data_IF_404811256713
#
_entry.id   IF_404811256713
#
_cell.length_a   1.000
_cell.length_b   1.000
_cell.length_c   1.000
_cell.angle_alpha   90.00
_cell.angle_beta   90.00
_cell.angle_gamma   90.00
#
_symmetry.space_group_name_H-M   'P 1'
#
loop_
_entity.id
_entity.type
_entity.pdbx_description
1 polymer ?
#
# COMPACT_ATOMS: atom_id res chain seq x y z
N UNK A 1 76.32 -29.62 20.05
CA UNK A 1 76.16 -29.27 18.95
C UNK A 1 74.42 -29.05 19.73
N UNK A 2 74.40 -27.69 20.43
CA UNK A 2 72.69 -27.14 20.84
C UNK A 2 72.81 -26.20 21.16
N UNK A 3 72.14 -24.96 21.38
CA UNK A 3 72.24 -23.42 20.94
C UNK A 3 72.17 -22.78 22.06
N UNK A 4 72.81 -22.09 22.64
CA UNK A 4 72.47 -20.59 22.73
C UNK A 4 71.38 -20.24 23.81
N UNK A 5 71.32 -19.71 25.17
CA UNK A 5 71.61 -18.39 25.85
C UNK A 5 70.88 -17.14 25.54
N UNK A 6 70.55 -16.79 26.81
CA UNK A 6 70.01 -15.42 27.28
C UNK A 6 68.48 -15.14 27.09
N UNK A 7 68.14 -15.22 28.77
CA UNK A 7 67.58 -14.80 29.49
C UNK A 7 67.06 -13.25 29.02
N UNK A 8 65.96 -12.70 28.17
CA UNK A 8 65.49 -11.59 28.15
C UNK A 8 64.55 -10.94 28.78
N UNK A 9 64.51 -9.91 29.47
CA UNK A 9 63.32 -9.12 29.88
C UNK A 9 62.19 -8.84 30.07
N UNK A 10 62.05 -8.45 31.09
CA UNK A 10 60.50 -7.97 31.76
C UNK A 10 60.14 -7.05 30.14
N UNK A 11 58.85 -6.55 30.60
CA UNK A 11 58.04 -5.39 29.97
C UNK A 11 56.69 -5.82 30.10
N UNK A 12 56.05 -5.57 30.94
CA UNK A 12 54.76 -5.75 31.26
C UNK A 12 54.39 -4.74 30.89
N UNK A 13 53.12 -4.81 29.41
CA UNK A 13 52.53 -3.72 29.28
C UNK A 13 51.26 -3.41 29.36
N UNK A 14 51.23 -2.55 30.18
CA UNK A 14 49.72 -1.92 30.64
C UNK A 14 48.81 -1.34 29.65
N UNK A 15 48.11 -2.35 28.82
CA UNK A 15 47.07 -1.98 28.11
C UNK A 15 46.14 -1.27 28.73
N UNK A 16 45.69 -0.07 28.85
CA UNK A 16 44.58 0.73 28.91
C UNK A 16 43.68 0.27 28.34
N UNK A 17 42.18 -0.12 29.57
CA UNK A 17 40.71 -0.01 29.23
C UNK A 17 40.58 1.27 28.32
N UNK A 18 40.31 1.09 26.93
CA UNK A 18 39.94 2.29 26.13
C UNK A 18 38.41 2.07 26.78
N UNK A 19 37.32 2.89 27.66
CA UNK A 19 36.75 3.13 27.94
C UNK A 19 35.22 3.43 26.63
N UNK A 20 34.50 2.40 26.48
CA UNK A 20 33.22 2.44 25.40
C UNK A 20 32.31 3.67 25.96
N UNK A 21 32.20 4.57 25.17
CA UNK A 21 31.14 5.99 25.63
C UNK A 21 29.97 5.18 25.03
N UNK A 22 28.96 4.91 26.28
CA UNK A 22 27.79 4.30 25.71
C UNK A 22 26.84 5.90 25.08
N UNK A 23 26.78 6.16 23.97
CA UNK A 23 25.35 6.74 23.22
C UNK A 23 23.87 6.28 23.74
N UNK A 24 23.36 6.99 24.59
CA UNK A 24 22.42 7.16 24.88
C UNK A 24 21.45 7.39 24.20
N UNK A 25 20.64 6.63 23.51
CA UNK A 25 19.50 7.21 22.81
C UNK A 25 18.51 7.58 23.65
N UNK A 26 17.74 9.26 22.94
CA UNK A 26 16.87 8.95 23.76
C UNK A 26 15.61 8.16 23.74
N UNK A 27 15.55 7.72 25.08
CA UNK A 27 14.28 6.86 25.07
C UNK A 27 12.66 8.00 24.47
N UNK A 28 12.68 7.62 23.75
CA UNK A 28 11.13 7.79 23.46
C UNK A 28 9.84 7.10 24.48
N UNK A 29 9.25 7.98 25.43
CA UNK A 29 8.75 7.31 26.23
C UNK A 29 7.11 7.93 25.49
N UNK A 30 6.00 7.02 25.22
CA UNK A 30 5.02 7.62 24.65
C UNK A 30 4.17 7.87 25.57
N UNK A 31 4.12 9.39 25.96
CA UNK A 31 2.71 10.31 26.65
C UNK A 31 1.61 9.82 26.11
N UNK A 32 0.73 9.15 27.20
CA UNK A 32 -0.46 8.67 26.75
C UNK A 32 -1.05 9.58 27.63
N UNK A 33 -0.85 10.52 26.37
CA UNK A 33 -2.46 11.59 26.82
C UNK A 33 -3.57 11.14 26.58
N UNK A 34 -4.19 11.00 27.86
CA UNK A 34 -5.60 10.59 27.80
C UNK A 34 -6.83 11.79 27.22
N UNK A 35 -6.63 12.09 26.06
CA UNK A 35 -7.52 13.03 25.64
C UNK A 35 -8.57 12.29 25.43
N UNK A 36 -10.02 12.39 26.52
CA UNK A 36 -11.10 12.09 26.50
C UNK A 36 -11.48 13.58 25.83
N UNK A 37 -11.79 14.03 24.72
CA UNK A 37 -12.17 15.01 23.46
C UNK A 37 -13.33 14.53 23.06
N UNK A 38 -14.42 14.32 23.57
CA UNK A 38 -15.88 14.20 23.03
C UNK A 38 -15.85 15.46 21.98
N UNK A 39 -15.13 14.96 21.25
CA UNK A 39 -15.34 15.75 19.65
C UNK A 39 -16.83 15.30 18.92
N UNK A 40 -18.16 16.25 19.40
CA UNK A 40 -19.40 16.02 18.57
C UNK A 40 -18.98 16.70 17.20
N UNK A 41 -18.18 15.85 16.04
CA UNK A 41 -18.16 16.74 15.07
C UNK A 41 -19.15 15.43 14.19
N UNK A 42 -20.18 15.69 13.45
CA UNK A 42 -21.06 14.53 12.76
C UNK A 42 -20.94 13.89 11.74
N UNK A 43 -19.69 13.66 12.32
CA UNK A 43 -19.23 12.18 10.97
C UNK A 43 -19.74 10.52 11.85
N UNK A 44 -21.00 10.50 11.12
CA UNK A 44 -21.50 9.01 11.40
C UNK A 44 -20.85 7.96 11.57
N UNK A 45 -19.48 7.42 12.05
CA UNK A 45 -19.18 6.40 12.14
C UNK A 45 -19.78 5.18 12.42
N UNK A 46 -20.82 4.41 11.46
CA UNK A 46 -21.56 3.47 11.65
C UNK A 46 -20.91 2.05 12.64
N UNK A 47 -20.91 1.71 13.72
CA UNK A 47 -20.59 0.95 14.93
C UNK A 47 -20.85 -0.45 14.43
N UNK A 48 -21.92 -0.56 13.59
CA UNK A 48 -21.90 -1.95 12.85
C UNK A 48 -22.22 -1.83 11.38
N UNK A 49 -20.96 -2.76 11.47
CA UNK A 49 -20.24 -3.35 9.78
C UNK A 49 -21.36 -4.18 8.94
N UNK A 50 -22.11 -4.14 9.16
CA UNK A 50 -23.44 -5.14 8.30
C UNK A 50 -24.65 -4.34 8.42
N UNK A 51 -24.69 -3.33 9.05
CA UNK A 51 -26.35 -2.39 9.04
C UNK A 51 -26.23 -1.37 8.02
N UNK A 52 -27.75 -0.81 7.56
CA UNK A 52 -27.86 0.18 7.35
C UNK A 52 -27.96 -0.37 5.00
N UNK A 53 -27.91 1.11 5.00
CA UNK A 53 -28.37 0.34 3.14
C UNK A 53 -27.05 -0.10 2.32
N UNK A 54 -26.97 -0.78 1.02
CA UNK A 54 -25.52 -1.17 0.56
C UNK A 54 -24.45 -0.25 0.78
N UNK A 55 -24.76 1.38 0.30
CA UNK A 55 -24.03 2.22 0.36
C UNK A 55 -23.38 2.37 1.85
N UNK A 56 -24.04 2.47 2.99
CA UNK A 56 -23.43 2.80 4.12
C UNK A 56 -22.61 1.31 4.29
N UNK A 57 -22.61 0.34 4.40
CA UNK A 57 -22.01 -0.90 4.49
C UNK A 57 -20.84 -0.82 3.78
N UNK A 58 -21.02 -0.12 2.56
CA UNK A 58 -19.72 -0.38 1.42
C UNK A 58 -19.08 0.96 1.79
N UNK A 59 -19.25 2.21 2.50
CA UNK A 59 -18.37 3.23 3.30
C UNK A 59 -17.60 2.51 4.39
N UNK A 60 -18.41 1.62 5.30
CA UNK A 60 -17.50 1.05 6.42
C UNK A 60 -16.63 0.36 6.10
N UNK A 61 -16.76 -0.64 4.82
CA UNK A 61 -15.75 -1.25 4.50
C UNK A 61 -14.32 -0.93 3.33
N UNK A 62 -14.66 0.15 2.75
CA UNK A 62 -14.13 0.61 1.71
C UNK A 62 -12.66 1.56 2.46
N UNK A 63 -12.64 1.80 3.78
CA UNK A 63 -11.41 2.40 3.90
C UNK A 63 -10.72 0.91 4.98
N UNK A 64 -10.91 -0.36 5.14
CA UNK A 64 -10.55 -0.85 5.71
C UNK A 64 -9.15 -2.14 4.81
N UNK A 65 -8.03 -1.99 5.62
CA UNK A 65 -6.84 -3.13 4.85
C UNK A 65 -6.97 -4.40 4.71
N UNK A 66 -6.46 -4.49 3.09
CA UNK A 66 -6.77 -5.54 3.15
C UNK A 66 -6.59 -7.06 3.97
N UNK A 67 -5.41 -6.35 5.19
CA UNK A 67 -5.06 -7.72 6.16
C UNK A 67 -6.39 -7.90 7.03
N UNK A 68 -6.64 -6.56 7.18
CA UNK A 68 -8.16 -6.58 8.23
C UNK A 68 -9.79 -7.40 7.15
N UNK A 69 -9.88 -6.99 6.06
CA UNK A 69 -10.78 -7.60 5.28
C UNK A 69 -10.83 -9.28 5.35
N UNK A 70 -9.23 -9.40 4.75
CA UNK A 70 -8.77 -11.31 5.35
C UNK A 70 -8.60 -11.75 6.23
N UNK A 71 -8.61 -10.67 7.74
CA UNK A 71 -9.55 -11.58 9.10
C UNK A 71 -10.88 -11.63 9.02
N UNK A 72 -11.33 -10.82 8.61
CA UNK A 72 -13.15 -10.43 8.81
C UNK A 72 -13.93 -11.74 7.75
N UNK A 73 -13.05 -12.38 6.74
CA UNK A 73 -13.47 -13.23 5.50
C UNK A 73 -13.25 -14.08 6.57
N UNK A 74 -12.24 -14.78 7.64
CA UNK A 74 -12.01 -16.13 8.14
C UNK A 74 -13.02 -16.30 8.58
N UNK A 75 -13.67 -15.15 9.94
CA UNK A 75 -14.44 -15.04 10.40
C UNK A 75 -15.70 -15.28 10.20
N UNK A 76 -16.27 -14.69 8.91
CA UNK A 76 -17.30 -14.35 8.01
C UNK A 76 -18.25 -16.20 8.03
N UNK A 77 -19.25 -16.66 8.79
CA UNK A 77 -20.36 -18.06 8.67
C UNK A 77 -21.13 -17.14 7.53
N UNK A 78 -21.51 -16.43 7.38
CA UNK A 78 -22.58 -16.07 5.85
C UNK A 78 -22.54 -15.20 5.20
N UNK A 79 -22.74 -15.97 4.24
CA UNK A 79 -22.86 -15.92 2.83
C UNK A 79 -22.55 -14.71 1.97
N UNK A 80 -23.85 -13.53 2.51
CA UNK A 80 -23.75 -12.49 2.30
C UNK A 80 -22.78 -11.49 3.03
N UNK A 81 -22.14 -11.58 3.93
CA UNK A 81 -21.02 -11.15 4.38
C UNK A 81 -19.79 -11.25 3.88
N UNK A 82 -19.23 -12.41 3.36
CA UNK A 82 -18.48 -13.02 2.86
C UNK A 82 -18.05 -12.31 1.38
N UNK A 83 -19.48 -12.35 0.86
CA UNK A 83 -19.24 -11.47 -0.49
C UNK A 83 -19.18 -10.30 -0.92
N UNK A 84 -19.88 -9.50 0.50
CA UNK A 84 -19.26 -8.20 1.00
C UNK A 84 -17.79 -7.75 1.27
N UNK A 85 -17.14 -8.80 1.28
CA UNK A 85 -15.65 -8.85 1.72
C UNK A 85 -15.04 -9.30 0.74
N UNK A 86 -15.35 -10.09 -0.17
CA UNK A 86 -15.07 -10.46 -1.51
C UNK A 86 -14.51 -9.18 -2.59
N UNK A 87 -15.89 -8.33 -2.27
CA UNK A 87 -16.06 -7.40 -3.01
C UNK A 87 -15.06 -6.00 -2.76
N UNK A 88 -14.91 -6.22 -1.77
CA UNK A 88 -14.42 -4.87 -0.96
C UNK A 88 -12.71 -5.35 -1.06
N UNK A 89 -12.08 -6.86 -1.09
CA UNK A 89 -10.84 -7.27 -1.48
C UNK A 89 -10.86 -7.14 -2.95
N UNK A 90 -11.71 -7.54 -4.02
CA UNK A 90 -11.62 -6.97 -5.67
C UNK A 90 -10.99 -5.86 -5.93
N UNK A 91 -11.69 -4.74 -5.09
CA UNK A 91 -11.49 -3.25 -4.83
C UNK A 91 -10.01 -3.07 -4.87
N UNK A 92 -9.71 -3.17 -3.41
CA UNK A 92 -8.37 -3.38 -3.29
C UNK A 92 -7.13 -3.93 -4.09
N UNK A 93 -7.26 -4.81 -4.57
CA UNK A 93 -6.24 -5.75 -5.18
C UNK A 93 -6.57 -4.87 -7.01
N UNK A 94 -7.69 -4.51 -7.20
CA UNK A 94 -7.43 -4.22 -8.46
C UNK A 94 -7.54 -2.58 -8.78
N UNK A 95 -7.08 -1.89 -8.14
CA UNK A 95 -7.17 -0.01 -7.76
C UNK A 95 -6.32 0.40 -8.92
N UNK A 96 -5.28 -0.72 -9.68
CA UNK A 96 -4.30 0.28 -10.42
C UNK A 96 -4.27 -0.61 -11.58
N UNK A 97 -5.22 -1.01 -11.73
CA UNK A 97 -5.83 -2.15 -13.20
C UNK A 97 -7.42 -2.32 -13.44
N UNK A 98 -7.66 -1.66 -14.07
CA UNK A 98 -9.30 -1.04 -14.20
C UNK A 98 -9.79 -2.27 -14.74
N UNK A 99 -9.22 -2.61 -16.12
CA UNK A 99 -9.69 -3.65 -16.80
C UNK A 99 -9.95 -5.24 -16.16
N UNK A 100 -8.84 -5.39 -15.00
CA UNK A 100 -9.31 -6.74 -14.19
C UNK A 100 -10.38 -6.08 -13.11
N UNK A 101 -10.01 -4.94 -12.65
CA UNK A 101 -11.18 -4.59 -11.78
C UNK A 101 -12.36 -5.30 -12.22
N UNK A 102 -12.83 -4.49 -13.56
CA UNK A 102 -14.11 -4.97 -14.25
C UNK A 102 -14.62 -6.24 -14.70
N UNK A 103 -13.43 -7.85 -15.25
CA UNK A 103 -13.50 -9.03 -15.35
C UNK A 103 -14.02 -9.07 -13.58
N UNK A 104 -13.62 -8.99 -12.89
CA UNK A 104 -13.53 -9.27 -11.35
C UNK A 104 -15.11 -9.25 -11.19
N UNK A 105 -15.17 -8.16 -11.35
CA UNK A 105 -16.76 -7.52 -10.91
C UNK A 105 -18.03 -8.23 -11.66
N UNK A 106 -17.69 -8.55 -12.96
CA UNK A 106 -18.49 -9.45 -13.69
C UNK A 106 -18.48 -10.89 -13.35
N UNK A 107 -17.45 -11.17 -12.63
CA UNK A 107 -16.96 -12.87 -12.31
C UNK A 107 -17.99 -13.10 -10.83
N UNK A 108 -17.70 -11.78 -9.94
CA UNK A 108 -18.50 -11.38 -9.08
C UNK A 108 -19.69 -11.24 -8.38
N UNK A 109 -20.26 -10.63 -9.84
CA UNK A 109 -22.25 -10.51 -10.01
C UNK A 109 -22.61 -11.69 -10.43
N UNK A 110 -21.86 -12.62 -11.57
CA UNK A 110 -22.34 -13.55 -11.63
C UNK A 110 -22.37 -14.86 -10.86
N UNK A 111 -21.44 -15.05 -9.67
CA UNK A 111 -21.91 -15.54 -8.59
C UNK A 111 -22.76 -15.02 -7.57
N UNK A 112 -22.97 -13.98 -7.57
CA UNK A 112 -23.83 -13.24 -6.83
C UNK A 112 -24.98 -12.40 -7.12
N UNK A 113 -25.71 -13.00 -7.82
CA UNK A 113 -26.62 -12.13 -8.88
C UNK A 113 -28.01 -11.66 -7.59
N UNK A 114 -28.53 -12.56 -6.64
CA UNK A 114 -29.23 -11.69 -5.34
C UNK A 114 -28.86 -10.77 -4.85
N UNK A 115 -27.46 -10.10 -4.65
CA UNK A 115 -26.52 -9.69 -3.46
C UNK A 115 -27.16 -8.06 -3.70
N UNK A 116 -27.15 -7.16 -2.78
CA UNK A 116 -27.46 -6.10 -2.98
C UNK A 116 -26.44 -4.95 -2.90
N UNK A 117 -25.20 -5.42 -3.11
CA UNK A 117 -24.20 -4.59 -3.27
C UNK A 117 -23.89 -4.71 -5.33
N UNK A 118 -25.28 -5.28 -6.10
CA UNK A 118 -25.18 -4.93 -7.24
C UNK A 118 -25.61 -3.78 -8.00
N UNK A 119 -26.82 -3.13 -6.58
CA UNK A 119 -27.28 -1.74 -6.90
C UNK A 119 -26.03 -0.50 -6.86
N UNK A 120 -24.85 -0.62 -6.10
CA UNK A 120 -23.21 -0.09 -6.43
C UNK A 120 -22.88 -0.07 -7.24
N UNK A 121 -22.67 -1.09 -8.17
CA UNK A 121 -21.76 -1.63 -9.38
C UNK A 121 -22.54 -1.01 -10.51
N UNK A 122 -21.69 -0.46 -11.29
CA UNK A 122 -22.04 0.40 -13.06
C UNK A 122 -22.28 -0.89 -13.48
N UNK A 123 -23.38 -0.15 -14.62
CA UNK A 123 -23.61 -1.77 -15.25
C UNK A 123 -22.76 -2.23 -16.01
N UNK A 124 -23.49 -3.79 -16.29
CA UNK A 124 -22.97 -4.45 -17.13
C UNK A 124 -22.31 -3.72 -18.67
N UNK A 125 -22.97 -3.35 -19.43
CA UNK A 125 -22.61 -2.73 -20.70
C UNK A 125 -21.37 -1.55 -20.02
N UNK A 126 -21.37 -0.66 -19.13
CA UNK A 126 -20.43 0.03 -18.48
C UNK A 126 -19.14 -0.88 -18.09
N UNK A 127 -19.07 -2.44 -17.62
CA UNK A 127 -17.92 -2.80 -17.23
C UNK A 127 -17.51 -3.97 -18.52
N UNK A 128 -18.51 -4.14 -19.38
CA UNK A 128 -17.72 -4.36 -20.76
C UNK A 128 -16.84 -3.55 -21.86
N UNK A 129 -17.44 -2.30 -21.53
CA UNK A 129 -16.21 -1.06 -21.85
C UNK A 129 -15.08 -1.09 -21.26
N UNK A 130 -15.45 -1.04 -19.88
CA UNK A 130 -13.93 -1.10 -19.28
C UNK A 130 -13.57 -1.67 -19.30
N UNK A 131 -13.47 -3.37 -19.34
CA UNK A 131 -12.96 -4.65 -20.00
C UNK A 131 -12.33 -4.40 -21.22
N UNK A 132 -13.13 -3.64 -22.08
CA UNK A 132 -12.19 -3.76 -24.02
C UNK A 132 -11.91 -2.41 -23.87
N UNK A 133 -11.63 -1.40 -22.84
CA UNK A 133 -10.75 -0.23 -23.16
C UNK A 133 -9.08 -0.43 -23.35
N UNK A 134 -8.30 -0.48 -24.12
CA UNK A 134 -7.11 -0.56 -24.23
C UNK A 134 -5.91 0.27 -23.43
N UNK A 135 -5.21 -0.39 -23.33
CA UNK A 135 -4.07 0.56 -22.14
C UNK A 135 -4.09 1.84 -23.27
N UNK A 136 -3.28 2.87 -21.95
CA UNK A 136 -3.31 3.70 -23.34
C UNK A 136 -1.93 3.99 -23.93
N UNK A 137 -1.76 4.29 -25.13
CA UNK A 137 -0.46 3.93 -25.48
C UNK A 137 0.74 4.80 -25.56
N UNK A 138 0.04 6.36 -25.44
CA UNK A 138 0.65 7.59 -25.25
C UNK A 138 0.41 8.35 -23.96
N UNK A 139 1.46 8.37 -23.13
CA UNK A 139 2.00 9.26 -21.53
C UNK A 139 2.70 10.49 -22.04
N UNK A 140 1.74 11.23 -21.83
CA UNK A 140 2.45 13.30 -21.47
C UNK A 140 2.43 13.43 -19.61
N UNK A 141 4.06 13.41 -19.72
CA UNK A 141 4.39 14.30 -17.94
C UNK A 141 4.85 15.03 -17.98
N UNK A 142 4.02 16.27 -17.00
CA UNK A 142 4.46 17.57 -16.93
C UNK A 142 5.28 17.65 -16.24
N UNK A 143 6.25 17.87 -16.12
CA UNK A 143 7.46 18.78 -14.76
C UNK A 143 8.08 19.97 -14.97
N UNK A 144 8.31 19.96 -14.09
CA UNK A 144 9.41 21.22 -14.35
C UNK A 144 11.15 21.20 -14.85
N UNK A 145 10.76 21.58 -16.06
CA UNK A 145 12.44 20.65 -16.45
C UNK A 145 13.63 22.05 -16.28
N UNK A 146 13.05 23.41 -15.37
CA UNK A 146 14.19 24.29 -15.28
C UNK A 146 13.40 25.13 -14.10
N UNK A 147 14.12 25.95 -13.91
CA UNK A 147 13.62 27.11 -12.52
C UNK A 147 13.87 26.59 -11.63
N UNK A 148 13.16 27.25 -10.03
CA UNK A 148 13.26 26.91 -9.00
C UNK A 148 13.02 25.58 -8.50
N UNK A 149 12.37 25.21 -9.83
CA UNK A 149 11.77 23.40 -8.94
C UNK A 149 12.36 22.68 -10.26
N UNK A 150 13.43 22.95 -11.12
CA UNK A 150 13.91 21.92 -12.36
C UNK A 150 14.69 20.40 -11.34
N UNK A 151 15.26 20.89 -10.59
CA UNK A 151 16.11 19.51 -9.46
C UNK A 151 14.94 18.35 -9.25
N UNK A 152 13.81 19.06 -8.90
CA UNK A 152 13.05 17.91 -8.17
C UNK A 152 12.21 17.38 -9.55
N UNK A 153 11.38 18.33 -10.63
CA UNK A 153 11.46 17.59 -11.88
C UNK A 153 12.23 16.44 -12.19
N UNK A 154 13.64 16.43 -11.88
CA UNK A 154 14.54 15.54 -12.45
C UNK A 154 14.64 14.65 -11.86
N UNK A 155 14.35 14.83 -10.47
CA UNK A 155 14.12 13.42 -9.76
C UNK A 155 12.84 12.46 -10.10
N UNK A 156 11.89 13.15 -9.94
CA UNK A 156 10.32 12.38 -10.65
C UNK A 156 10.79 11.59 -11.60
N UNK A 157 11.38 12.38 -12.64
CA UNK A 157 11.49 11.91 -14.16
C UNK A 157 12.31 10.78 -14.21
N UNK A 158 13.55 10.66 -13.31
CA UNK A 158 14.52 9.70 -13.05
C UNK A 158 13.50 8.51 -12.42
N UNK A 159 13.07 8.93 -11.12
CA UNK A 159 11.52 7.69 -11.01
C UNK A 159 10.87 7.02 -11.33
N UNK A 160 10.18 8.06 -12.35
CA UNK A 160 9.31 7.09 -12.92
C UNK A 160 10.51 6.63 -14.42
N UNK A 161 11.05 6.78 -14.82
CA UNK A 161 11.90 6.18 -15.99
C UNK A 161 12.40 4.63 -15.43
N UNK A 162 13.01 4.73 -13.92
CA UNK A 162 13.57 3.45 -13.56
C UNK A 162 12.27 2.70 -13.40
N UNK A 163 11.52 3.02 -12.50
CA UNK A 163 9.98 2.00 -12.33
C UNK A 163 9.45 1.79 -13.50
N UNK A 164 9.51 2.60 -14.81
CA UNK A 164 8.70 1.98 -15.97
C UNK A 164 9.73 1.11 -17.13
N UNK A 165 10.65 1.20 -17.11
CA UNK A 165 11.80 0.19 -17.90
C UNK A 165 11.48 -0.82 -16.45
N UNK A 166 11.83 -0.99 -15.63
CA UNK A 166 11.69 -1.90 -14.75
C UNK A 166 10.57 -3.02 -15.01
N UNK A 167 9.60 -2.35 -15.31
CA UNK A 167 8.00 -2.94 -15.75
C UNK A 167 7.46 -2.87 -17.37
N UNK A 168 8.67 -2.89 -18.23
CA UNK A 168 8.95 -2.73 -19.50
C UNK A 168 7.73 -3.87 -20.44
N UNK A 169 7.80 -4.97 -19.82
CA UNK A 169 7.38 -6.47 -20.23
C UNK A 169 5.78 -6.35 -20.08
N UNK A 170 5.25 -5.17 -19.13
CA UNK A 170 4.06 -5.08 -18.86
C UNK A 170 3.13 -3.71 -19.04
N UNK A 171 3.85 -3.42 -19.68
CA UNK A 171 3.61 -1.85 -20.32
C UNK A 171 3.32 -1.73 -22.01
N UNK A 172 3.77 -3.22 -22.59
CA UNK A 172 3.30 -2.95 -23.98
C UNK A 172 3.92 -1.76 -24.86
N UNK A 173 3.60 -1.70 -25.78
CA UNK A 173 4.13 -0.84 -26.95
C UNK A 173 3.67 0.81 -26.36
N UNK A 174 3.71 1.28 -24.92
CA UNK A 174 3.58 2.30 -24.98
C UNK A 174 4.81 3.84 -25.19
N UNK A 175 4.11 4.63 -25.45
CA UNK A 175 5.65 5.75 -25.33
C UNK A 175 5.51 7.13 -24.29
N UNK A 176 6.63 7.36 -23.60
CA UNK A 176 6.14 7.99 -22.31
C UNK A 176 7.24 9.52 -23.14
N UNK A 177 6.11 10.84 -23.45
CA UNK A 177 6.99 12.39 -23.22
C UNK A 177 7.00 13.10 -21.85
N UNK A 178 8.22 13.76 -21.78
CA UNK A 178 8.15 14.68 -20.40
C UNK A 178 8.05 16.31 -21.34
N UNK A 179 7.21 16.55 -20.51
CA UNK A 179 7.41 18.25 -21.04
C UNK A 179 7.27 19.33 -19.71
#
# INVERSE_FOLDING_TARGET
MKKQLLLGMMMTALIGLTSCSSVSLPSFTPSSSKNSASSTGTGTYNTALWEGSPAEIWATLEPLSSSRLTALQSQATDPVKSAWIQLALISKRNSTNTQQLARDLIAWRAQNPSHPANSLLPSDAALDQLQALPPPQHLAILLPQHGPYGSSGQTVREGFLNAYYANLAKVGNQSVKFY
#
